data_IF_930191758340
#
_entry.id   IF_930191758340
#
_cell.length_a   1.000
_cell.length_b   1.000
_cell.length_c   1.000
_cell.angle_alpha   90.00
_cell.angle_beta   90.00
_cell.angle_gamma   90.00
#
_symmetry.space_group_name_H-M   'P 1'
#
loop_
_entity.id
_entity.type
_entity.pdbx_description
1 polymer ?
#
# COMPACT_ATOMS: atom_id res chain seq x y z
N UNK A 1 2.18 -10.52 7.09
CA UNK A 1 2.88 -11.34 5.85
C UNK A 1 1.21 -11.13 5.27
N UNK A 2 1.16 -11.35 3.86
CA UNK A 2 0.16 -11.55 2.77
C UNK A 2 0.42 -12.35 2.19
N UNK A 3 -0.23 -13.70 1.69
CA UNK A 3 -0.25 -14.77 0.81
C UNK A 3 -1.31 -15.71 0.74
N UNK A 4 -1.64 -16.31 -0.29
CA UNK A 4 -2.43 -17.02 -0.95
C UNK A 4 -3.53 -15.86 -1.75
N UNK A 5 -3.74 -14.87 -1.99
CA UNK A 5 -4.36 -13.97 -2.79
C UNK A 5 -4.88 -14.67 -3.91
N UNK A 6 -6.47 -14.51 -4.30
CA UNK A 6 -7.07 -14.76 -5.71
C UNK A 6 -6.41 -13.66 -6.65
N UNK A 7 -5.96 -13.83 -8.00
CA UNK A 7 -5.20 -13.04 -8.69
C UNK A 7 -6.43 -11.92 -9.00
N UNK A 8 -7.36 -11.99 -9.22
CA UNK A 8 -8.66 -10.96 -9.46
C UNK A 8 -9.10 -10.48 -7.87
N UNK A 9 -8.38 -10.70 -6.99
CA UNK A 9 -8.58 -9.63 -5.60
C UNK A 9 -7.88 -8.36 -5.42
N UNK A 10 -8.19 -7.44 -5.40
CA UNK A 10 -7.35 -6.33 -4.41
C UNK A 10 -7.76 -6.20 -2.75
N UNK A 11 -6.21 -5.58 -2.40
CA UNK A 11 -6.04 -5.69 -1.09
C UNK A 11 -5.78 -3.88 -0.58
N UNK A 12 -5.40 -3.63 0.22
CA UNK A 12 -5.41 -2.37 0.67
C UNK A 12 -6.92 -1.65 0.92
N UNK A 13 -6.27 -0.48 -0.18
CA UNK A 13 -7.90 0.64 -0.29
C UNK A 13 -8.05 1.46 1.16
N UNK A 14 -6.32 1.67 1.32
CA UNK A 14 -6.58 3.20 2.51
C UNK A 14 -4.89 3.65 2.74
N UNK A 15 -4.93 5.25 3.19
CA UNK A 15 -4.30 5.53 3.98
C UNK A 15 -3.72 5.37 5.39
N UNK A 16 -2.76 6.07 5.38
CA UNK A 16 -2.34 5.63 6.96
C UNK A 16 -1.79 7.07 7.40
N UNK A 17 -2.19 7.61 8.85
CA UNK A 17 -1.68 8.85 9.11
C UNK A 17 -0.52 9.20 9.07
N UNK A 18 0.08 8.20 10.50
CA UNK A 18 1.02 8.13 10.95
C UNK A 18 2.07 6.98 10.41
N UNK A 19 1.56 5.93 9.98
CA UNK A 19 2.41 4.90 9.90
C UNK A 19 2.97 5.07 8.40
N UNK A 20 4.26 4.95 9.00
CA UNK A 20 5.15 3.90 7.73
C UNK A 20 5.19 2.67 7.21
N UNK A 21 5.15 2.34 5.65
CA UNK A 21 5.18 0.91 5.65
C UNK A 21 6.44 0.79 4.44
N UNK A 22 6.75 -0.54 4.95
CA UNK A 22 7.88 -1.06 3.60
C UNK A 22 7.71 -2.51 3.40
N UNK A 23 7.49 -2.22 1.61
CA UNK A 23 6.75 -3.76 1.13
C UNK A 23 7.57 -4.10 0.54
N UNK A 24 7.53 -5.39 0.48
CA UNK A 24 8.71 -6.24 -0.36
C UNK A 24 7.69 -7.69 -0.76
N UNK A 25 7.95 -8.03 -1.92
CA UNK A 25 7.41 -9.12 -2.99
C UNK A 25 8.58 -10.17 -2.38
N UNK A 26 8.21 -10.95 -1.48
CA UNK A 26 9.21 -11.73 -0.51
C UNK A 26 9.46 -13.46 -1.38
N UNK A 27 8.31 -13.53 -2.17
CA UNK A 27 8.01 -14.32 -3.12
C UNK A 27 6.98 -13.87 -4.42
N UNK A 28 7.41 -13.93 -5.69
CA UNK A 28 5.96 -13.75 -6.75
C UNK A 28 6.36 -12.72 -7.04
N UNK A 29 4.77 -12.30 -7.55
CA UNK A 29 5.19 -10.39 -7.83
C UNK A 29 3.34 -10.27 -7.69
N UNK A 30 3.61 -8.66 -7.55
CA UNK A 30 2.11 -8.25 -7.42
C UNK A 30 2.36 -6.49 -8.14
N UNK A 31 1.04 -5.59 -8.48
CA UNK A 31 1.65 -4.52 -8.51
C UNK A 31 0.78 -3.70 -7.26
N UNK A 32 1.35 -2.32 -7.03
CA UNK A 32 0.97 -1.54 -5.91
C UNK A 32 1.01 0.24 -6.76
N UNK A 33 -0.47 0.66 -6.56
CA UNK A 33 -0.81 1.38 -6.44
C UNK A 33 -0.51 2.73 -5.66
N UNK A 34 0.21 3.57 -5.88
CA UNK A 34 0.11 4.12 -4.54
C UNK A 34 -0.37 5.92 -5.28
N UNK A 35 -0.75 6.88 -4.67
CA UNK A 35 -1.73 7.74 -4.87
C UNK A 35 -1.91 8.52 -3.44
N UNK A 36 -1.10 9.92 -4.15
CA UNK A 36 -0.84 11.11 -2.89
C UNK A 36 -1.64 11.98 -3.25
N UNK A 37 -2.98 11.92 -3.21
CA UNK A 37 -3.97 12.84 -3.71
C UNK A 37 -4.03 13.58 -4.62
N UNK A 38 -2.73 13.61 -6.10
CA UNK A 38 -2.41 14.65 -6.90
C UNK A 38 -2.15 13.51 -7.98
N UNK A 39 -1.35 12.62 -7.82
CA UNK A 39 -0.70 11.91 -9.11
C UNK A 39 -0.84 9.96 -8.10
N UNK A 40 -0.76 9.48 -9.20
CA UNK A 40 -1.66 7.68 -9.24
C UNK A 40 0.31 7.53 -9.98
N UNK A 41 0.77 6.51 -9.25
CA UNK A 41 2.27 5.52 -9.90
C UNK A 41 1.56 4.61 -9.75
N UNK A 42 1.59 3.58 -10.49
CA UNK A 42 1.83 1.92 -10.37
C UNK A 42 3.14 1.46 -10.14
N UNK A 43 3.53 0.81 -9.32
CA UNK A 43 5.17 0.05 -9.32
C UNK A 43 4.68 -1.46 -9.26
N UNK A 44 5.34 -2.38 -9.66
CA UNK A 44 5.54 -3.61 -10.08
C UNK A 44 6.56 -4.27 -8.81
N UNK A 45 6.45 -4.92 -7.71
CA UNK A 45 6.81 -5.60 -6.95
C UNK A 45 7.56 -6.80 -7.32
N UNK A 46 8.40 -7.53 -7.85
CA UNK A 46 8.78 -9.01 -8.74
C UNK A 46 10.36 -9.44 -8.21
N UNK A 47 11.31 -8.84 -7.14
CA UNK A 47 12.65 -9.14 -6.92
C UNK A 47 12.28 -8.86 -5.20
N UNK A 48 12.97 -10.11 -4.44
CA UNK A 48 12.75 -9.60 -3.25
C UNK A 48 13.98 -9.37 -2.73
N UNK A 49 14.68 -8.35 -3.34
CA UNK A 49 16.15 -7.80 -2.96
C UNK A 49 15.36 -6.35 -3.36
N UNK A 50 14.12 -6.02 -3.44
CA UNK A 50 13.93 -4.76 -4.06
C UNK A 50 12.42 -4.02 -3.08
N UNK A 51 12.56 -3.16 -2.56
CA UNK A 51 11.47 -3.17 -1.14
C UNK A 51 10.58 -1.43 -2.12
N UNK A 52 9.52 -1.62 -1.96
CA UNK A 52 8.91 -0.16 -1.88
C UNK A 52 8.16 0.59 -0.36
N UNK A 53 9.19 2.00 -0.21
CA UNK A 53 8.71 2.54 1.18
C UNK A 53 7.50 3.41 0.64
N UNK A 54 6.49 3.51 1.57
CA UNK A 54 5.43 3.94 1.36
C UNK A 54 5.30 4.93 2.98
N UNK A 55 5.21 6.25 2.74
CA UNK A 55 5.19 7.16 4.10
C UNK A 55 3.90 7.40 4.29
N UNK A 56 3.62 7.83 5.24
CA UNK A 56 2.24 8.39 5.74
C UNK A 56 1.55 9.22 4.60
N UNK A 57 0.40 9.44 4.73
CA UNK A 57 -0.44 9.81 3.53
C UNK A 57 -0.50 9.89 2.11
N UNK A 58 0.17 8.22 1.77
CA UNK A 58 -0.20 7.83 0.44
C UNK A 58 -1.57 6.87 0.73
N UNK A 59 -2.24 6.81 -0.30
CA UNK A 59 -3.24 5.94 -0.52
C UNK A 59 -3.03 4.65 -1.03
N UNK A 60 -2.85 3.52 -0.56
CA UNK A 60 -2.07 1.97 -0.96
C UNK A 60 -3.34 1.32 -2.01
N UNK A 61 -3.29 0.47 -2.96
CA UNK A 61 -3.74 -0.67 -3.51
C UNK A 61 -2.69 -1.88 -3.89
N UNK A 62 -2.90 -3.21 -3.36
CA UNK A 62 -2.15 -3.96 -4.07
C UNK A 62 -2.92 -4.97 -4.65
N UNK A 63 -2.74 -5.25 -6.05
CA UNK A 63 -3.45 -6.09 -6.92
C UNK A 63 -2.88 -6.89 -7.97
N UNK A 64 -3.26 -7.21 -8.61
CA UNK A 64 -2.44 -8.53 -9.66
C UNK A 64 -1.52 -9.64 -9.33
N UNK A 65 -2.07 -10.38 -7.78
CA UNK A 65 -0.99 -11.01 -7.67
C UNK A 65 -1.16 -12.36 -8.39
N UNK A 66 0.12 -12.68 -9.01
CA UNK A 66 0.40 -13.73 -9.07
C UNK A 66 0.33 -15.02 -7.76
N UNK A 67 -0.11 -16.24 -8.90
CA UNK A 67 -0.01 -17.73 -7.50
C UNK A 67 1.40 -17.69 -7.16
N UNK A 68 1.17 -18.01 -5.59
CA UNK A 68 1.55 -18.39 -4.92
C UNK A 68 2.71 -16.82 -4.11
N UNK A 69 2.08 -15.08 -4.57
CA UNK A 69 3.21 -14.27 -4.44
C UNK A 69 2.90 -14.24 -2.87
N UNK A 70 3.97 -14.12 -2.31
CA UNK A 70 3.90 -13.65 -0.57
C UNK A 70 4.60 -11.93 -0.72
N UNK A 71 3.49 -11.30 0.09
CA UNK A 71 3.79 -9.68 0.73
C UNK A 71 4.55 -9.96 1.90
N UNK A 72 5.78 -9.15 2.18
CA UNK A 72 6.01 -9.30 3.34
C UNK A 72 5.98 -7.49 3.52
N UNK A 73 4.93 -7.15 4.49
CA UNK A 73 4.73 -5.20 5.07
C UNK A 73 5.55 -5.33 6.62
N UNK A 74 6.65 -4.19 5.97
CA UNK A 74 6.83 -3.77 8.02
C UNK A 74 6.26 -2.72 7.81
N UNK A 75 5.71 -2.40 9.04
CA UNK A 75 5.74 -1.43 9.49
C UNK A 75 6.40 -0.55 10.74
N UNK A 76 6.22 0.70 10.72
CA UNK A 76 6.81 1.44 11.73
C UNK A 76 6.03 1.44 13.46
N UNK A 77 4.82 0.96 13.36
CA UNK A 77 3.62 1.29 14.14
C UNK A 77 3.72 0.01 14.51
N UNK A 78 3.04 -0.30 15.78
CA UNK A 78 2.02 -1.15 15.87
C UNK A 78 0.46 -1.03 15.41
N UNK A 79 -0.30 -2.29 15.00
CA UNK A 79 -1.52 -1.63 15.21
C UNK A 79 -2.68 -0.79 15.36
N UNK A 80 -2.75 0.22 14.56
CA UNK A 80 -3.90 1.03 15.66
C UNK A 80 -5.06 1.62 14.24
N UNK A 81 -6.67 1.31 14.57
CA UNK A 81 -7.45 1.57 13.98
C UNK A 81 -8.07 2.87 13.36
N UNK A 82 -7.63 3.94 14.23
CA UNK A 82 -7.25 5.05 14.28
C UNK A 82 -6.69 5.72 13.38
N UNK A 83 -5.74 4.88 13.05
CA UNK A 83 -4.94 5.70 11.62
C UNK A 83 -5.16 5.09 10.22
N UNK A 84 -5.83 4.56 10.47
CA UNK A 84 -6.50 4.31 9.10
C UNK A 84 -7.46 5.12 8.54
N UNK A 85 -7.33 5.56 7.15
CA UNK A 85 -8.12 6.73 6.67
C UNK A 85 -8.76 5.27 5.19
N UNK A 86 -9.78 4.69 5.41
CA UNK A 86 -10.64 3.38 4.58
C UNK A 86 -11.46 4.03 3.65
N UNK A 87 -12.20 5.60 3.95
CA UNK A 87 -12.30 6.28 2.63
C UNK A 87 -11.77 7.29 1.94
N UNK A 88 -12.34 7.29 0.38
CA UNK A 88 -11.26 7.42 -0.15
C UNK A 88 -11.50 9.41 -0.64
N UNK A 89 -12.71 9.99 0.03
CA UNK A 89 -13.02 11.55 0.18
C UNK A 89 -12.73 12.06 1.19
N UNK A 90 -12.52 10.91 2.41
CA UNK A 90 -12.29 11.59 3.69
C UNK A 90 -10.31 11.29 3.38
N UNK A 91 -9.94 10.82 2.52
CA UNK A 91 -8.52 10.36 2.17
C UNK A 91 -7.75 12.14 1.31
N UNK A 92 -8.42 12.29 0.55
CA UNK A 92 -8.72 13.59 -0.25
C UNK A 92 -9.01 14.73 -0.03
N UNK A 93 -9.53 14.97 1.20
CA UNK A 93 -9.73 15.61 2.14
C UNK A 93 -8.58 16.42 3.09
N UNK A 94 -8.22 15.09 3.25
CA UNK A 94 -6.63 15.16 4.30
C UNK A 94 -5.92 15.68 3.75
N UNK A 95 -5.22 14.88 2.20
CA UNK A 95 -4.31 15.36 1.92
C UNK A 95 -3.86 16.48 0.62
N UNK A 96 -5.50 16.88 0.26
CA UNK A 96 -5.66 18.12 -0.43
C UNK A 96 -5.87 19.29 0.27
N UNK A 97 -5.20 19.51 1.74
CA UNK A 97 -4.67 20.59 2.51
C UNK A 97 -3.44 20.94 2.58
N UNK A 98 -2.83 19.55 2.46
CA UNK A 98 -1.30 19.54 2.53
C UNK A 98 -0.66 19.91 1.28
N UNK A 99 -1.35 21.42 0.97
CA UNK A 99 -0.40 21.81 -0.02
C UNK A 99 1.31 22.18 -0.15
N UNK A 100 1.97 21.60 0.16
CA UNK A 100 3.89 21.24 -0.08
C UNK A 100 4.09 22.41 -1.47
#
# INVERSE_FOLDING_TARGET
MVYGVPSDKVRGEHAHRECHQFLIAAHGRLSVVLDNGHDRKEVSLAEPSIGLYMPPGIWGIQYKFQPDTVLLVMASHHYDAGDYIRDYTDFLSVVGQDGR
#
